data_IF_479541770790
#
_entry.id   IF_479541770790
#
_cell.length_a   1.000
_cell.length_b   1.000
_cell.length_c   1.000
_cell.angle_alpha   90.00
_cell.angle_beta   90.00
_cell.angle_gamma   90.00
#
_symmetry.space_group_name_H-M   'P 1'
#
loop_
_entity.id
_entity.type
_entity.pdbx_description
1 polymer ?
#
# COMPACT_ATOMS: atom_id res chain seq x y z
N UNK A 1 1.17 -58.91 -2.30
CA UNK A 1 1.33 -57.83 -2.71
C UNK A 1 1.17 -56.47 -2.49
N UNK A 2 1.85 -56.08 -1.93
CA UNK A 2 2.03 -55.14 -0.39
C UNK A 2 1.34 -53.50 -1.79
N UNK A 3 0.40 -52.79 -1.11
CA UNK A 3 0.08 -51.11 -2.04
C UNK A 3 1.43 -50.40 -1.18
N UNK A 4 1.85 -49.76 -1.85
CA UNK A 4 2.58 -48.86 -1.13
C UNK A 4 1.69 -47.49 -1.39
N UNK A 5 1.60 -47.30 -0.18
CA UNK A 5 0.66 -45.88 -0.11
C UNK A 5 1.95 -44.91 0.34
N UNK A 6 1.83 -44.01 -0.98
CA UNK A 6 3.18 -42.72 -1.24
C UNK A 6 2.27 -41.62 -0.69
N UNK A 7 2.27 -41.73 1.17
CA UNK A 7 2.08 -40.28 1.25
C UNK A 7 3.35 -39.36 1.03
N UNK A 8 2.91 -38.10 0.41
CA UNK A 8 4.08 -37.30 -0.08
C UNK A 8 3.69 -36.57 1.37
N UNK A 9 5.03 -36.73 2.26
CA UNK A 9 5.08 -35.73 3.40
C UNK A 9 6.08 -34.59 3.00
N UNK A 10 5.68 -33.59 2.48
CA UNK A 10 6.20 -32.40 2.00
C UNK A 10 5.87 -30.79 2.09
N UNK A 11 5.03 -31.08 3.33
CA UNK A 11 4.66 -29.61 3.80
C UNK A 11 5.31 -28.33 3.99
N UNK A 12 5.69 -27.87 2.69
CA UNK A 12 6.70 -26.94 2.49
C UNK A 12 5.71 -25.57 3.24
N UNK A 13 6.44 -25.37 4.36
CA UNK A 13 6.50 -23.77 5.50
C UNK A 13 6.29 -23.16 4.04
N UNK A 14 4.56 -22.92 4.15
CA UNK A 14 4.66 -21.28 3.74
C UNK A 14 5.03 -20.03 4.20
N UNK A 15 6.08 -19.50 4.30
CA UNK A 15 7.09 -18.55 4.41
C UNK A 15 6.33 -17.28 4.16
N UNK A 16 5.51 -16.68 4.56
CA UNK A 16 4.47 -15.54 4.53
C UNK A 16 5.36 -14.22 3.90
N UNK A 17 5.30 -13.90 2.56
CA UNK A 17 6.34 -12.53 1.78
C UNK A 17 5.88 -11.62 2.49
N UNK A 18 6.84 -11.06 2.93
CA UNK A 18 6.61 -9.47 3.99
C UNK A 18 5.98 -8.66 2.75
N UNK A 19 5.43 -7.99 2.38
CA UNK A 19 5.67 -7.39 1.08
C UNK A 19 5.15 -5.39 2.00
N UNK A 20 5.94 -4.24 1.48
CA UNK A 20 5.84 -2.79 1.61
C UNK A 20 5.75 -2.37 0.52
N UNK A 21 4.89 -0.78 0.47
CA UNK A 21 4.74 -0.23 -1.10
C UNK A 21 4.46 1.27 -0.49
N UNK A 22 5.47 1.93 -1.03
CA UNK A 22 5.47 3.33 -1.48
C UNK A 22 4.31 3.82 -2.68
N UNK A 23 3.78 5.00 -1.89
CA UNK A 23 2.86 5.99 -3.04
C UNK A 23 3.27 6.84 -2.61
N UNK A 24 2.98 7.38 -3.77
CA UNK A 24 3.37 9.25 -3.71
C UNK A 24 2.14 9.86 -4.45
N UNK A 25 1.97 10.89 -4.31
CA UNK A 25 1.05 12.16 -5.46
C UNK A 25 1.91 13.17 -5.09
N UNK A 26 1.62 13.74 -6.73
CA UNK A 26 2.23 14.65 -7.14
C UNK A 26 1.23 15.94 -8.01
N UNK A 27 1.02 17.02 -7.52
CA UNK A 27 0.20 17.88 -7.77
C UNK A 27 0.77 18.70 -9.15
N UNK A 28 0.76 18.62 -9.96
CA UNK A 28 1.83 19.02 -11.43
C UNK A 28 1.53 20.46 -11.48
N UNK A 29 0.47 21.54 -11.01
CA UNK A 29 0.41 22.58 -11.31
C UNK A 29 1.52 23.57 -10.48
N UNK A 30 1.82 22.66 -9.53
CA UNK A 30 2.64 23.29 -7.88
C UNK A 30 3.74 22.85 -7.62
N UNK A 31 3.98 21.93 -8.26
CA UNK A 31 4.95 20.70 -8.38
C UNK A 31 5.26 20.48 -6.94
N UNK A 32 3.55 20.19 -5.83
CA UNK A 32 3.61 19.51 -4.71
C UNK A 32 3.75 18.53 -4.54
N UNK A 33 4.45 17.66 -3.40
CA UNK A 33 4.63 15.64 -3.79
C UNK A 33 4.33 15.64 -2.60
N UNK A 34 3.57 14.54 -1.78
CA UNK A 34 3.39 13.88 -1.13
C UNK A 34 3.43 12.48 -0.92
N UNK A 35 4.00 11.69 0.03
CA UNK A 35 4.85 10.51 -0.06
C UNK A 35 4.38 9.69 1.35
N UNK A 36 3.64 8.54 1.09
CA UNK A 36 3.39 7.72 2.47
C UNK A 36 3.72 6.24 1.94
N UNK A 37 4.21 5.45 3.25
CA UNK A 37 4.31 4.14 3.24
C UNK A 37 3.50 3.23 3.68
N UNK A 38 2.92 2.25 2.80
CA UNK A 38 2.55 0.85 3.65
C UNK A 38 3.31 0.15 4.27
N UNK A 39 3.23 0.15 5.46
CA UNK A 39 4.42 -0.68 6.33
C UNK A 39 4.51 -1.95 5.99
N UNK A 40 5.59 -3.05 6.38
CA UNK A 40 5.69 -4.04 5.50
C UNK A 40 4.83 -5.07 6.23
N UNK A 41 4.63 -5.91 6.19
CA UNK A 41 3.59 -6.96 6.35
C UNK A 41 3.21 -7.82 5.51
N UNK A 42 2.53 -9.03 6.04
CA UNK A 42 1.69 -9.82 5.11
C UNK A 42 0.19 -9.86 4.45
N UNK A 43 0.16 -9.00 3.55
CA UNK A 43 -0.94 -8.84 3.18
C UNK A 43 -1.69 -9.75 2.05
N UNK A 44 -2.48 -10.07 2.24
CA UNK A 44 -3.36 -10.65 0.74
C UNK A 44 -3.37 -9.26 -0.25
N UNK A 45 -3.54 -9.10 -1.28
CA UNK A 45 -4.08 -8.59 -2.94
C UNK A 45 -4.93 -7.67 -2.40
N UNK A 46 -5.84 -8.45 -2.06
CA UNK A 46 -7.26 -7.03 -1.52
C UNK A 46 -6.89 -6.00 -0.46
N UNK A 47 -6.23 -6.70 0.88
CA UNK A 47 -6.00 -6.06 1.61
C UNK A 47 -4.57 -5.20 1.13
N UNK A 48 -3.32 -5.39 0.35
CA UNK A 48 -2.54 -4.25 -0.09
C UNK A 48 -3.34 -3.30 -0.72
N UNK A 49 -4.43 -3.54 -1.42
CA UNK A 49 -5.37 -2.53 -2.68
C UNK A 49 -6.24 -1.87 -1.27
N UNK A 50 -7.11 -2.48 -0.95
CA UNK A 50 -7.58 -1.57 0.10
C UNK A 50 -6.46 -0.32 1.29
N UNK A 51 -5.50 -0.76 1.99
CA UNK A 51 -4.28 0.34 2.68
C UNK A 51 -3.74 0.72 1.93
N UNK A 52 -3.40 0.66 0.51
CA UNK A 52 -3.05 1.66 -0.50
C UNK A 52 -3.93 2.42 -1.05
N UNK A 53 -5.41 2.39 -1.32
CA UNK A 53 -6.53 3.57 -1.45
C UNK A 53 -6.63 4.45 -0.28
N UNK A 54 -7.15 3.59 1.24
CA UNK A 54 -6.72 4.44 2.26
C UNK A 54 -5.88 5.51 2.39
N UNK A 55 -4.53 5.08 2.41
CA UNK A 55 -3.52 5.81 2.48
C UNK A 55 -3.30 6.65 0.95
N UNK A 56 -4.10 6.51 -0.07
CA UNK A 56 -4.36 7.54 -1.50
C UNK A 56 -4.98 8.71 -0.69
N UNK A 57 -6.20 8.60 -0.17
CA UNK A 57 -6.93 9.27 0.76
C UNK A 57 -6.70 10.32 1.76
N UNK A 58 -5.79 9.41 2.48
CA UNK A 58 -4.80 10.67 3.57
C UNK A 58 -3.96 11.61 2.84
N UNK A 59 -3.02 10.95 1.65
CA UNK A 59 -2.09 11.90 1.01
C UNK A 59 -2.51 13.12 0.10
N UNK A 60 -4.14 12.44 -0.33
CA UNK A 60 -4.99 13.33 -1.30
C UNK A 60 -5.67 14.79 -0.15
N UNK A 61 -5.99 14.68 1.06
CA UNK A 61 -6.24 15.63 1.68
C UNK A 61 -5.07 16.34 2.57
N UNK A 62 -4.12 15.64 2.48
CA UNK A 62 -2.88 16.58 2.99
C UNK A 62 -2.25 16.89 1.90
N UNK A 63 -1.56 16.58 0.43
CA UNK A 63 -1.92 17.52 -0.91
C UNK A 63 -2.76 18.60 -1.03
N UNK A 64 -3.62 18.49 -0.51
CA UNK A 64 -4.88 19.91 -0.97
C UNK A 64 -4.41 20.63 0.12
N UNK A 65 -4.53 20.38 0.96
CA UNK A 65 -4.04 21.36 2.63
C UNK A 65 -2.54 22.08 1.94
N UNK A 66 -1.82 21.30 1.28
CA UNK A 66 -0.07 22.11 0.97
C UNK A 66 -0.44 22.60 -0.59
N UNK A 67 -1.42 22.51 -1.00
CA UNK A 67 -1.92 23.22 -2.65
C UNK A 67 -2.57 24.48 -2.23
N UNK A 68 -3.49 24.06 -1.22
CA UNK A 68 -3.88 25.63 -0.89
C UNK A 68 -3.46 26.49 0.02
N UNK A 69 -2.54 26.39 0.90
CA UNK A 69 -1.70 26.55 1.33
C UNK A 69 -0.24 27.39 0.12
N UNK A 70 0.11 26.68 -0.86
CA UNK A 70 0.84 27.72 -1.83
C UNK A 70 -0.69 28.75 -2.57
N UNK A 71 -1.30 28.47 -3.66
CA UNK A 71 -2.17 29.00 -3.72
C UNK A 71 -2.71 30.61 -3.24
N UNK A 72 -2.31 30.30 -2.28
CA UNK A 72 -2.95 31.42 -0.96
C UNK A 72 -4.49 31.33 -0.70
N UNK A 73 -5.42 30.32 -1.35
CA UNK A 73 -6.58 30.10 -0.77
C UNK A 73 -7.09 30.13 0.44
N UNK A 74 -7.13 31.50 0.84
CA UNK A 74 -7.99 31.90 1.97
C UNK A 74 -9.42 31.41 1.98
N UNK A 75 -9.26 30.71 3.03
CA UNK A 75 -10.52 28.67 3.51
C UNK A 75 -12.03 28.98 2.99
N UNK A 76 -12.45 28.34 2.51
CA UNK A 76 -14.01 28.02 3.01
C UNK A 76 -14.51 28.11 4.19
#
# INVERSE_FOLDING_TARGET
MYGSSSGKSGQFERKLKTTSTTVFLTHEPTGTRVEGLVPPGSYSKKEMQQKRASLKLSLFAELERLVASKLNVRGR
#
